data_IF_846762676941
#
_entry.id   IF_846762676941
#
_cell.length_a   1.000
_cell.length_b   1.000
_cell.length_c   1.000
_cell.angle_alpha   90.00
_cell.angle_beta   90.00
_cell.angle_gamma   90.00
#
_symmetry.space_group_name_H-M   'P 1'
#
loop_
_entity.id
_entity.type
_entity.pdbx_description
1 polymer ?
#
# COMPACT_ATOMS: atom_id res chain seq x y z
N UNK A 1 -29.10 -17.56 -22.08
CA UNK A 1 -27.57 -17.91 -21.35
C UNK A 1 -27.69 -16.12 -20.83
N UNK A 2 -28.08 -16.63 -19.79
CA UNK A 2 -27.28 -14.69 -18.86
C UNK A 2 -25.86 -14.47 -18.72
N UNK A 3 -25.10 -13.64 -19.24
CA UNK A 3 -23.64 -13.33 -18.96
C UNK A 3 -23.74 -12.94 -17.41
N UNK A 4 -23.47 -13.46 -16.48
CA UNK A 4 -23.38 -12.69 -14.98
C UNK A 4 -22.17 -12.07 -15.15
N UNK A 5 -22.07 -10.87 -15.24
CA UNK A 5 -21.62 -9.58 -15.32
C UNK A 5 -21.20 -9.86 -13.87
N UNK A 6 -19.77 -10.25 -13.16
CA UNK A 6 -19.46 -10.35 -12.19
C UNK A 6 -18.52 -8.54 -11.79
N UNK A 7 -19.96 -7.71 -11.48
CA UNK A 7 -19.44 -6.62 -11.24
C UNK A 7 -18.58 -6.65 -10.01
N UNK A 8 -17.34 -6.10 -10.21
CA UNK A 8 -16.56 -5.61 -9.15
C UNK A 8 -17.38 -5.22 -8.03
N UNK A 9 -17.41 -5.20 -6.89
CA UNK A 9 -18.47 -4.13 -5.92
C UNK A 9 -17.35 -2.99 -6.04
N UNK A 10 -17.93 -2.23 -6.78
CA UNK A 10 -17.45 -0.26 -6.19
C UNK A 10 -17.55 -0.24 -4.89
N UNK A 11 -16.47 -0.03 -4.30
CA UNK A 11 -16.66 0.65 -2.94
C UNK A 11 -16.28 1.83 -2.93
N UNK A 12 -17.35 2.62 -2.02
CA UNK A 12 -17.46 4.40 -1.90
C UNK A 12 -16.11 4.20 -1.29
N UNK A 13 -15.22 3.83 -0.51
CA UNK A 13 -14.11 3.87 -0.22
C UNK A 13 -12.97 4.46 -1.09
N UNK A 14 -12.74 3.66 -2.30
CA UNK A 14 -12.07 4.41 -3.54
C UNK A 14 -12.51 5.61 -3.92
N UNK A 15 -13.47 6.34 -3.44
CA UNK A 15 -13.63 7.36 -4.16
C UNK A 15 -13.10 8.92 -2.77
N UNK A 16 -12.60 8.30 -1.87
CA UNK A 16 -12.49 8.95 -0.63
C UNK A 16 -11.23 10.26 -1.21
N UNK A 17 -11.85 11.63 -0.83
CA UNK A 17 -11.24 12.27 -1.06
C UNK A 17 -10.02 12.67 -0.28
N UNK A 18 -8.42 13.40 -1.22
CA UNK A 18 -7.88 13.89 -1.07
C UNK A 18 -8.08 14.55 0.39
N UNK A 19 -6.92 14.05 1.29
CA UNK A 19 -7.20 15.12 2.98
C UNK A 19 -6.13 16.32 2.26
N UNK A 20 -6.94 17.59 2.10
CA UNK A 20 -6.12 18.79 1.84
C UNK A 20 -6.10 19.75 3.21
N UNK A 21 -6.07 19.16 4.70
CA UNK A 21 -5.99 19.72 5.45
C UNK A 21 -4.27 20.54 5.43
N UNK A 22 -4.60 21.68 5.61
CA UNK A 22 -2.45 21.72 6.41
C UNK A 22 -1.74 21.64 6.69
N UNK A 23 -1.88 20.94 7.64
CA UNK A 23 -1.32 19.89 8.56
C UNK A 23 -1.30 18.41 7.85
N UNK A 24 -1.80 17.94 6.42
CA UNK A 24 -1.06 17.03 5.62
C UNK A 24 -0.09 17.04 5.18
N UNK A 25 1.37 16.80 6.77
CA UNK A 25 2.72 17.10 6.37
C UNK A 25 2.78 16.17 5.55
N UNK A 26 4.17 16.86 5.15
CA UNK A 26 5.06 16.18 3.90
C UNK A 26 5.76 14.50 4.48
N UNK A 27 5.11 14.28 4.95
CA UNK A 27 5.63 13.19 5.79
C UNK A 27 5.07 11.66 5.88
N UNK A 28 5.22 10.62 5.36
CA UNK A 28 5.01 9.37 5.77
C UNK A 28 4.43 9.45 7.09
N UNK A 29 3.04 9.00 7.95
CA UNK A 29 2.88 8.43 9.18
C UNK A 29 1.87 7.53 9.51
N UNK A 30 2.27 6.78 10.88
CA UNK A 30 1.75 5.50 11.33
C UNK A 30 0.49 5.86 11.88
N UNK A 31 -0.82 5.10 11.34
CA UNK A 31 -2.20 4.99 11.68
C UNK A 31 -2.62 5.99 10.85
N UNK A 32 -1.92 6.63 9.53
CA UNK A 32 -2.73 7.27 8.74
C UNK A 32 -3.20 6.50 7.30
N UNK A 33 -4.40 6.89 6.71
CA UNK A 33 -4.33 6.33 5.33
C UNK A 33 -3.78 7.01 4.17
N UNK A 34 -3.22 6.13 3.07
CA UNK A 34 -3.05 6.39 2.39
C UNK A 34 -3.49 5.88 0.69
N UNK A 35 -3.44 6.79 -0.33
CA UNK A 35 -3.38 5.78 -1.96
C UNK A 35 -1.75 5.89 -2.33
N UNK A 36 -1.65 4.46 -2.63
CA UNK A 36 -0.07 4.43 -3.10
C UNK A 36 0.36 4.97 -4.93
N UNK A 37 0.62 5.85 -5.35
CA UNK A 37 1.42 5.86 -6.47
C UNK A 37 2.48 5.68 -7.09
N UNK A 38 2.81 5.26 -8.47
CA UNK A 38 3.71 5.04 -8.96
C UNK A 38 3.66 5.66 -10.52
N UNK A 39 4.80 6.45 -10.99
CA UNK A 39 4.78 6.52 -12.63
C UNK A 39 3.30 7.04 -13.27
N UNK A 40 2.33 7.96 -11.80
CA UNK A 40 1.51 8.59 -12.29
C UNK A 40 -0.07 7.33 -12.23
N UNK A 41 0.47 6.23 -11.98
CA UNK A 41 -0.51 5.29 -11.75
C UNK A 41 -0.77 4.58 -10.14
N UNK A 42 -1.75 4.19 -10.03
CA UNK A 42 -2.49 3.68 -8.79
C UNK A 42 -2.46 2.59 -8.36
N UNK A 43 -2.31 1.83 -7.26
CA UNK A 43 -1.77 1.02 -6.38
C UNK A 43 -3.25 0.33 -6.42
N UNK A 44 -4.01 -0.03 -6.86
CA UNK A 44 -5.06 -1.10 -6.92
C UNK A 44 -5.01 -2.80 -6.61
N UNK A 45 -6.15 -3.58 -7.25
CA UNK A 45 -6.27 -4.77 -7.03
C UNK A 45 -6.92 -5.21 -8.94
N UNK A 46 -6.49 -6.48 -9.18
CA UNK A 46 -7.26 -6.95 -10.17
C UNK A 46 -7.98 -7.33 -9.36
N UNK A 47 -9.53 -8.96 -10.45
CA UNK A 47 -10.75 -8.96 -9.95
C UNK A 47 -10.41 -10.65 -9.59
N UNK A 48 -9.62 -11.08 -9.05
CA UNK A 48 -8.90 -12.33 -9.05
C UNK A 48 -9.74 -12.61 -7.45
N UNK A 49 -9.98 -13.60 -6.84
CA UNK A 49 -10.51 -13.76 -5.69
C UNK A 49 -9.32 -13.81 -4.33
N UNK A 50 -7.95 -14.03 -4.79
CA UNK A 50 -7.01 -13.06 -4.00
C UNK A 50 -6.76 -11.73 -4.21
N UNK A 51 -7.40 -10.64 -4.74
CA UNK A 51 -7.04 -9.73 -5.35
C UNK A 51 -5.85 -8.99 -5.45
N UNK A 52 -4.72 -9.59 -6.44
CA UNK A 52 -3.37 -9.30 -6.46
C UNK A 52 -3.14 -7.91 -7.21
N UNK A 53 -2.37 -7.25 -6.36
CA UNK A 53 -1.86 -5.69 -6.64
C UNK A 53 -1.19 -5.44 -8.00
N UNK A 54 -1.80 -4.48 -8.66
CA UNK A 54 -1.60 -3.90 -9.72
C UNK A 54 -1.80 -2.36 -9.89
N UNK A 55 -0.99 -1.77 -10.32
CA UNK A 55 -0.62 0.01 -10.71
C UNK A 55 -1.44 0.34 -11.87
N UNK A 56 -2.37 1.14 -11.68
CA UNK A 56 -3.76 1.72 -12.67
C UNK A 56 -4.08 2.68 -12.63
N UNK A 57 -5.81 2.49 -13.34
CA UNK A 57 -6.34 4.13 -13.15
C UNK A 57 -6.96 4.24 -11.43
N UNK A 58 -6.95 5.53 -10.98
CA UNK A 58 -7.60 5.80 -9.74
C UNK A 58 -9.04 5.40 -9.64
N UNK A 59 -9.64 4.99 -10.14
CA UNK A 59 -10.86 4.45 -10.02
C UNK A 59 -10.78 2.48 -9.31
N UNK A 60 -9.90 2.15 -9.53
CA UNK A 60 -9.71 0.61 -8.94
C UNK A 60 -8.56 1.35 -7.88
N UNK A 61 -8.33 2.23 -7.43
CA UNK A 61 -7.16 2.38 -6.35
C UNK A 61 -7.47 2.07 -4.84
N UNK A 62 -6.56 1.37 -4.10
CA UNK A 62 -7.05 0.66 -2.99
C UNK A 62 -6.27 1.74 -1.68
N UNK A 63 -7.07 1.88 -0.43
CA UNK A 63 -6.63 2.73 0.53
C UNK A 63 -5.92 1.76 1.48
N UNK A 64 -4.68 2.26 2.11
CA UNK A 64 -3.97 1.64 2.80
C UNK A 64 -3.11 2.52 4.39
N UNK A 65 -3.98 1.38 5.12
CA UNK A 65 -3.47 2.17 6.74
C UNK A 65 -1.96 2.23 6.68
N UNK A 66 -1.03 2.64 7.16
CA UNK A 66 0.52 2.73 7.39
C UNK A 66 0.08 1.80 8.79
N UNK A 67 0.82 1.07 9.05
CA UNK A 67 1.07 0.27 10.84
C UNK A 67 2.70 -0.20 11.18
N UNK A 68 2.75 0.32 12.09
CA UNK A 68 3.96 0.49 12.92
C UNK A 68 4.26 -1.20 12.90
N UNK A 69 3.34 -2.04 13.62
CA UNK A 69 3.13 -3.21 13.91
C UNK A 69 1.66 -4.09 13.65
N UNK A 70 1.54 -4.87 13.11
CA UNK A 70 0.50 -5.46 13.07
C UNK A 70 -0.61 -5.73 14.16
N UNK A 71 -0.23 -5.30 14.93
CA UNK A 71 -1.10 -5.05 16.53
C UNK A 71 -1.25 -3.85 16.54
N UNK A 72 -0.50 -2.63 16.02
CA UNK A 72 -1.04 -1.55 16.13
C UNK A 72 -0.48 -0.67 14.78
N UNK A 73 -1.52 0.36 14.61
CA UNK A 73 -0.97 1.07 13.64
C UNK A 73 -0.09 2.71 13.85
N UNK A 74 -0.19 3.02 14.93
CA UNK A 74 0.47 3.93 15.80
C UNK A 74 1.93 3.20 16.56
N UNK A 75 2.52 4.39 16.88
CA UNK A 75 4.09 4.19 17.84
C UNK A 75 3.23 4.17 19.09
N UNK A 76 3.65 3.60 19.65
CA UNK A 76 3.05 4.05 21.53
C UNK A 76 4.32 4.71 22.17
N UNK A 77 3.30 5.28 23.14
CA UNK A 77 4.05 6.05 24.14
C UNK A 77 5.14 7.21 23.33
N UNK A 78 4.54 7.74 22.40
CA UNK A 78 4.38 8.94 21.79
C UNK A 78 3.78 9.56 21.12
N UNK A 79 3.51 11.11 20.54
CA UNK A 79 3.00 11.81 19.73
C UNK A 79 3.52 11.99 18.44
N UNK A 80 4.25 11.23 18.45
CA UNK A 80 5.45 11.47 16.78
C UNK A 80 5.28 10.01 15.44
N UNK A 81 4.49 10.27 14.86
CA UNK A 81 4.19 9.33 14.38
C UNK A 81 4.64 8.97 12.93
N UNK A 82 5.73 9.81 12.71
CA UNK A 82 6.50 10.05 11.67
C UNK A 82 7.19 8.39 11.20
N UNK A 83 7.19 8.28 9.76
CA UNK A 83 7.90 7.14 9.20
C UNK A 83 8.91 8.05 8.60
N UNK A 84 10.13 8.06 9.58
CA UNK A 84 11.69 8.48 8.94
C UNK A 84 12.21 7.29 7.92
N UNK A 85 13.53 8.50 7.35
CA UNK A 85 14.20 7.05 6.19
C UNK A 85 14.70 6.27 7.60
N UNK A 86 14.48 5.23 6.55
CA UNK A 86 14.73 3.73 6.85
C UNK A 86 13.90 2.98 8.45
N UNK A 87 12.57 3.16 8.51
CA UNK A 87 11.44 3.66 8.90
C UNK A 87 10.89 2.42 8.45
N UNK A 88 10.01 1.47 9.27
CA UNK A 88 9.70 -0.10 9.33
C UNK A 88 8.07 0.09 9.02
N UNK A 89 7.33 -0.41 8.36
CA UNK A 89 6.14 -0.39 7.98
C UNK A 89 5.33 -1.55 7.79
N UNK A 90 4.19 -2.33 8.10
CA UNK A 90 3.11 -2.87 7.28
C UNK A 90 1.86 -1.94 6.30
N UNK A 91 1.52 -2.16 5.87
CA UNK A 91 0.28 -2.16 5.14
C UNK A 91 -1.11 -2.43 5.20
N UNK A 92 -2.03 -2.28 5.89
CA UNK A 92 -3.37 -2.57 5.87
C UNK A 92 -3.82 -2.02 4.95
N UNK A 93 -4.49 -2.87 4.51
CA UNK A 93 -5.67 -2.68 3.00
C UNK A 93 -7.26 -3.12 3.92
N UNK A 94 -8.11 -2.15 3.79
CA UNK A 94 -9.47 -1.87 3.99
C UNK A 94 -10.32 -2.79 3.62
N UNK A 95 -10.00 -3.26 2.24
CA UNK A 95 -10.87 -4.11 1.15
C UNK A 95 -10.45 -5.24 1.62
N UNK A 96 -9.57 -5.57 1.68
CA UNK A 96 -8.97 -7.31 1.77
C UNK A 96 -9.18 -8.18 0.03
N UNK A 97 -9.81 -9.12 0.41
CA UNK A 97 -9.72 -10.09 -0.73
C UNK A 97 -11.22 -11.05 -0.21
N UNK A 98 -11.42 -12.10 -1.02
CA UNK A 98 -12.58 -13.12 -1.09
C UNK A 98 -12.27 -13.53 0.20
N UNK A 99 -11.68 -14.04 0.79
CA UNK A 99 -11.32 -14.64 1.81
C UNK A 99 -10.71 -13.93 3.38
N UNK A 100 -10.58 -12.50 3.36
CA UNK A 100 -10.48 -11.84 4.04
C UNK A 100 -11.46 -10.42 3.90
N UNK A 101 -12.65 -10.61 4.02
CA UNK A 101 -13.28 -9.27 3.51
C UNK A 101 -13.38 -7.61 4.01
N UNK A 102 -12.83 -8.06 5.44
CA UNK A 102 -13.02 -6.86 6.29
C UNK A 102 -11.67 -5.84 6.28
N UNK A 103 -10.89 -6.75 5.67
CA UNK A 103 -9.24 -5.63 5.74
C UNK A 103 -8.46 -7.00 5.84
N UNK A 104 -7.25 -6.61 5.63
CA UNK A 104 -6.08 -7.50 5.91
C UNK A 104 -4.57 -6.95 5.52
N UNK A 105 -3.76 -6.84 6.53
CA UNK A 105 -2.38 -6.75 6.06
C UNK A 105 -2.00 -7.15 4.54
N UNK A 106 -1.04 -6.18 3.92
CA UNK A 106 -0.64 -6.67 2.65
C UNK A 106 0.53 -7.89 2.94
N UNK A 107 0.51 -9.25 1.63
CA UNK A 107 1.46 -10.62 2.09
C UNK A 107 1.96 -9.94 0.42
N UNK A 108 2.68 -11.36 0.27
CA UNK A 108 3.30 -11.81 -0.93
C UNK A 108 3.49 -13.18 -1.03
N UNK A 109 3.36 -14.07 -2.15
CA UNK A 109 3.53 -15.47 -2.33
C UNK A 109 4.71 -16.05 -2.85
N UNK A 110 5.13 -16.79 -2.59
CA UNK A 110 5.96 -17.79 -3.96
C UNK A 110 5.87 -17.39 -5.28
N UNK A 111 4.89 -17.35 -5.68
CA UNK A 111 4.78 -17.24 -7.35
C UNK A 111 5.07 -15.32 -7.44
N UNK A 112 5.47 -14.49 -6.57
CA UNK A 112 5.93 -13.12 -6.66
C UNK A 112 4.52 -11.98 -6.87
N UNK A 113 3.37 -12.66 -6.31
CA UNK A 113 2.76 -11.27 -6.32
C UNK A 113 2.18 -11.13 -4.71
N UNK A 114 1.52 -9.49 -4.75
CA UNK A 114 1.56 -9.06 -3.63
C UNK A 114 -0.29 -8.83 -3.83
N UNK A 115 -0.84 -9.18 -2.76
CA UNK A 115 -2.04 -9.15 -2.36
C UNK A 115 -2.59 -8.82 -0.94
N UNK A 116 -3.72 -8.65 -0.68
CA UNK A 116 -4.15 -8.47 0.73
C UNK A 116 -4.27 -9.52 1.74
N UNK A 117 -3.77 -10.81 2.10
CA UNK A 117 -3.76 -11.49 3.17
C UNK A 117 -5.00 -12.66 2.99
N UNK A 118 -4.98 -13.84 3.15
CA UNK A 118 -6.15 -14.16 3.76
C UNK A 118 -6.08 -15.35 4.56
N UNK A 119 -7.13 -15.99 5.54
CA UNK A 119 -7.00 -16.77 6.66
C UNK A 119 -5.89 -17.67 6.78
N UNK A 120 -5.20 -18.54 5.42
CA UNK A 120 -4.46 -19.36 5.10
C UNK A 120 -3.29 -19.30 4.34
N UNK A 121 -2.85 -18.04 3.84
CA UNK A 121 -1.57 -17.35 3.35
C UNK A 121 -1.07 -15.80 3.61
N UNK A 122 -0.55 -16.22 4.69
CA UNK A 122 -0.25 -14.63 5.93
C UNK A 122 1.36 -14.85 5.55
N UNK A 123 2.07 -14.78 4.41
CA UNK A 123 3.68 -14.47 4.61
C UNK A 123 3.66 -12.76 4.19
N UNK A 124 3.42 -11.99 5.13
CA UNK A 124 3.33 -10.66 5.32
C UNK A 124 4.13 -9.72 4.57
N UNK A 125 4.13 -9.01 3.95
CA UNK A 125 5.01 -7.76 3.50
C UNK A 125 5.52 -6.80 4.57
N UNK A 126 6.79 -6.78 5.14
CA UNK A 126 7.53 -5.53 5.75
C UNK A 126 8.44 -4.84 5.08
N UNK A 127 8.81 -3.52 5.26
CA UNK A 127 8.68 -2.49 3.92
C UNK A 127 9.30 -1.43 5.01
N UNK A 128 10.81 -1.62 4.60
CA UNK A 128 11.79 -0.80 4.86
C UNK A 128 11.31 0.81 3.89
N UNK A 129 11.62 2.15 4.35
CA UNK A 129 11.00 3.17 3.45
C UNK A 129 12.92 4.16 3.58
N UNK A 130 13.06 3.96 2.00
CA UNK A 130 14.00 5.14 1.88
C UNK A 130 13.93 6.03 1.04
N UNK A 131 13.77 7.26 1.72
CA UNK A 131 13.31 8.71 1.37
C UNK A 131 14.28 9.14 0.01
N UNK A 132 13.96 9.50 -0.48
CA UNK A 132 14.92 9.90 -1.74
C UNK A 132 15.17 11.37 -2.23
N UNK A 133 14.13 11.77 -2.03
CA UNK A 133 14.43 13.55 -1.84
C UNK A 133 12.75 14.45 -1.20
N UNK A 134 12.91 14.35 0.06
CA UNK A 134 11.76 15.70 0.58
C UNK A 134 11.98 16.76 0.47
N UNK A 135 12.75 17.42 0.03
CA UNK A 135 13.39 18.51 0.21
C UNK A 135 12.58 19.87 -1.00
N UNK A 136 12.30 19.02 -1.40
CA UNK A 136 11.71 20.06 -2.47
C UNK A 136 10.07 20.25 -2.75
N UNK A 137 9.55 19.52 -1.39
CA UNK A 137 8.30 19.37 -1.18
C UNK A 137 7.60 20.88 -1.28
N UNK A 138 7.60 22.06 -2.48
CA UNK A 138 6.85 23.79 -2.07
C UNK A 138 5.78 23.52 -2.31
N UNK A 139 5.08 22.35 -2.74
CA UNK A 139 3.52 22.68 -2.96
C UNK A 139 2.77 21.79 -1.82
N UNK A 140 1.70 21.75 -1.79
CA UNK A 140 0.58 21.22 -0.51
C UNK A 140 0.21 19.90 -1.25
N UNK A 141 0.12 19.56 -2.77
CA UNK A 141 -0.13 18.50 -3.67
C UNK A 141 1.03 17.60 -3.83
N UNK A 142 2.37 18.24 -3.72
CA UNK A 142 3.37 17.13 -3.76
C UNK A 142 4.08 16.66 -2.35
N UNK A 143 4.47 15.18 -2.73
CA UNK A 143 4.47 14.10 -2.17
C UNK A 143 5.84 13.29 -1.88
N UNK A 144 6.70 13.23 -0.83
CA UNK A 144 7.98 12.70 -1.24
C UNK A 144 7.85 11.28 -2.30
N UNK A 145 8.82 10.90 -2.99
CA UNK A 145 9.50 9.52 -3.11
C UNK A 145 9.93 9.26 -2.45
N UNK A 146 9.39 7.72 -2.56
CA UNK A 146 9.87 6.63 -1.39
C UNK A 146 10.06 5.68 -2.18
N UNK A 147 11.44 5.13 -2.10
CA UNK A 147 11.30 3.92 -2.59
C UNK A 147 11.44 2.75 -1.10
N UNK A 148 10.30 1.67 -1.24
CA UNK A 148 9.71 1.04 -0.88
C UNK A 148 10.82 -0.46 -1.13
N UNK A 149 11.38 -1.09 0.20
CA UNK A 149 12.11 -2.02 0.01
C UNK A 149 12.09 -3.05 0.71
N UNK A 150 11.76 -4.15 0.32
CA UNK A 150 11.06 -5.62 1.10
C UNK A 150 11.60 -6.02 1.92
N UNK A 151 11.46 -6.07 3.41
CA UNK A 151 12.45 -6.97 3.93
C UNK A 151 12.17 -8.06 4.92
N UNK A 152 13.04 -9.19 5.35
CA UNK A 152 12.71 -10.15 6.29
C UNK A 152 11.94 -11.70 5.56
N UNK A 153 11.91 -11.25 4.42
CA UNK A 153 11.26 -12.09 3.62
C UNK A 153 12.19 -13.73 3.36
N UNK A 154 11.37 -14.95 3.50
CA UNK A 154 11.95 -16.08 3.46
C UNK A 154 12.62 -16.41 1.63
N UNK A 155 13.47 -16.99 2.22
CA UNK A 155 14.39 -17.14 1.26
C UNK A 155 15.37 -16.07 0.43
N UNK A 156 15.01 -14.69 0.95
CA UNK A 156 15.96 -13.18 0.95
C UNK A 156 15.38 -12.93 -0.27
N UNK A 157 14.19 -13.37 -0.93
CA UNK A 157 13.04 -12.98 -1.86
C UNK A 157 12.55 -11.46 -1.66
N UNK A 158 13.25 -10.62 -1.01
CA UNK A 158 13.60 -9.02 -0.76
C UNK A 158 13.51 -7.98 -1.65
N UNK A 159 13.14 -8.39 -3.09
CA UNK A 159 13.13 -7.28 -4.09
C UNK A 159 11.94 -7.09 -4.34
N UNK A 160 11.84 -5.80 -4.82
CA UNK A 160 10.28 -5.30 -5.19
C UNK A 160 10.57 -4.43 -7.05
N UNK A 161 9.47 -5.10 -7.56
CA UNK A 161 9.09 -4.55 -8.86
C UNK A 161 7.93 -4.34 -9.47
N UNK A 162 7.56 -3.54 -10.42
CA UNK A 162 6.48 -3.70 -10.86
C UNK A 162 6.75 -3.74 -12.57
N UNK A 163 5.78 -5.21 -12.36
CA UNK A 163 6.10 -5.76 -14.21
C UNK A 163 5.56 -5.41 -15.22
N UNK A 164 6.07 -5.55 -16.07
CA UNK A 164 5.58 -4.82 -17.27
C UNK A 164 4.01 -4.69 -17.30
N UNK A 165 3.88 -5.70 -16.94
CA UNK A 165 2.07 -5.86 -17.02
C UNK A 165 0.93 -4.92 -15.91
N UNK A 166 2.15 -4.17 -15.12
CA UNK A 166 1.58 -3.30 -13.62
C UNK A 166 1.90 -4.18 -12.55
N UNK A 167 1.81 -5.13 -12.24
CA UNK A 167 1.75 -6.00 -11.29
C UNK A 167 2.93 -5.94 -10.55
N UNK A 168 2.38 -5.18 -9.45
CA UNK A 168 3.08 -5.25 -7.83
C UNK A 168 3.73 -6.68 -7.63
N UNK A 169 5.30 -7.17 -7.58
CA UNK A 169 6.01 -8.23 -7.51
C UNK A 169 6.94 -8.15 -7.05
N UNK A 170 7.34 -9.46 -6.52
CA UNK A 170 8.52 -9.43 -5.93
C UNK A 170 9.84 -10.08 -6.67
N UNK A 171 11.05 -9.15 -6.65
CA UNK A 171 12.48 -9.43 -7.63
C UNK A 171 13.50 -10.10 -7.12
N UNK A 172 13.61 -11.01 -7.37
CA UNK A 172 14.81 -11.85 -6.63
C UNK A 172 16.55 -11.09 -6.48
N UNK A 173 16.38 -9.60 -6.77
CA UNK A 173 17.68 -8.72 -6.68
C UNK A 173 17.76 -7.70 -5.80
N UNK A 174 16.68 -7.58 -4.66
CA UNK A 174 16.53 -6.77 -3.90
C UNK A 174 16.39 -5.49 -4.35
N UNK A 175 15.83 -5.27 -5.57
CA UNK A 175 15.53 -3.76 -6.28
C UNK A 175 14.16 -3.36 -5.22
N UNK A 176 14.24 -2.32 -5.53
CA UNK A 176 13.01 -1.15 -4.99
C UNK A 176 12.26 -0.73 -5.87
N UNK A 177 10.81 -0.52 -5.20
CA UNK A 177 9.81 0.38 -6.64
C UNK A 177 10.05 2.06 -5.55
N UNK A 178 10.13 2.91 -6.40
CA UNK A 178 9.53 3.76 -6.44
C UNK A 178 8.27 4.37 -6.17
N UNK A 179 7.54 4.83 -5.09
CA UNK A 179 6.17 5.62 -4.60
C UNK A 179 5.90 6.43 -4.33
N UNK A 180 4.75 7.16 -4.44
CA UNK A 180 4.31 8.04 -3.42
C UNK A 180 3.22 7.98 -2.93
N UNK A 181 2.92 8.31 -1.55
CA UNK A 181 2.31 7.77 -0.72
C UNK A 181 0.99 9.26 -0.69
N UNK A 182 -0.09 9.28 -0.91
CA UNK A 182 -0.83 10.26 -1.22
C UNK A 182 -2.16 10.24 -0.05
N UNK A 183 -2.14 11.02 1.39
CA UNK A 183 -2.80 10.89 3.07
C UNK A 183 -4.57 11.38 2.02
N UNK A 184 -5.03 10.31 2.68
CA UNK A 184 -6.77 10.16 2.34
C UNK A 184 -7.21 9.92 3.81
N UNK A 185 -8.92 10.18 3.76
CA UNK A 185 -8.92 9.68 5.35
C UNK A 185 -9.23 8.44 5.48
N UNK A 186 -9.11 7.39 6.74
CA UNK A 186 -9.34 6.45 6.83
C UNK A 186 -11.05 5.68 6.53
N UNK A 187 -10.92 4.82 6.03
CA UNK A 187 -12.37 4.18 5.44
C UNK A 187 -13.38 4.01 6.68
N UNK A 188 -12.55 4.03 7.76
CA UNK A 188 -13.43 3.39 9.08
C UNK A 188 -13.58 4.59 10.22
N UNK A 189 -13.27 6.06 9.68
CA UNK A 189 -13.44 7.17 10.56
C UNK A 189 -14.99 7.60 10.72
#
# INVERSE_FOLDING_TARGET
MGEEQVLSPYDPSDDLALDTSADSNHTLQYGECYKVQADGKWLGSDSNPWNYYLFGGYSNSRTFQVCRLMSSCQRQNTQDQEVRHRGHLYLWDFRGNHYSRNGEFVANNNLGYFYPAGLSARNYAYFETRMEDCDDITHSKDTCYINLVLVGQASNNNGLEIRSNNYLANAYNGKSVTVQFRRVKCPLD
#
